data_IF_369948272314
#
_entry.id   IF_369948272314
#
_cell.length_a   1.000
_cell.length_b   1.000
_cell.length_c   1.000
_cell.angle_alpha   90.00
_cell.angle_beta   90.00
_cell.angle_gamma   90.00
#
_symmetry.space_group_name_H-M   'P 1'
#
loop_
_entity.id
_entity.type
_entity.pdbx_description
1 polymer ?
#
# COMPACT_ATOMS: atom_id res chain seq x y z
N UNK A 1 -30.49 -7.72 -15.60
CA UNK A 1 -28.51 -7.68 -15.76
C UNK A 1 -28.26 -6.28 -15.55
N UNK A 2 -27.77 -5.31 -14.87
CA UNK A 2 -27.39 -4.21 -15.30
C UNK A 2 -26.33 -4.35 -15.72
N UNK A 3 -26.53 -2.85 -17.11
CA UNK A 3 -25.48 -3.17 -18.07
C UNK A 3 -23.89 -2.28 -17.88
N UNK A 4 -23.89 -2.11 -17.55
CA UNK A 4 -22.75 -1.04 -16.37
C UNK A 4 -21.91 -1.64 -14.75
N UNK A 5 -21.93 -2.98 -14.63
CA UNK A 5 -21.13 -3.48 -13.91
C UNK A 5 -19.24 -3.51 -14.53
N UNK A 6 -18.59 -2.74 -13.82
CA UNK A 6 -17.22 -3.38 -14.03
C UNK A 6 -16.46 -3.93 -12.44
N UNK A 7 -16.07 -5.30 -13.08
CA UNK A 7 -15.69 -6.12 -11.90
C UNK A 7 -14.23 -5.60 -12.05
N UNK A 8 -13.54 -5.33 -10.97
CA UNK A 8 -12.21 -4.58 -10.97
C UNK A 8 -11.58 -5.36 -9.75
N UNK A 9 -10.68 -6.31 -10.11
CA UNK A 9 -10.22 -6.72 -9.34
C UNK A 9 -9.25 -6.61 -8.85
N UNK A 10 -9.31 -6.05 -7.15
CA UNK A 10 -8.40 -5.69 -6.62
C UNK A 10 -7.75 -5.97 -5.53
N UNK A 11 -6.50 -6.94 -6.55
CA UNK A 11 -5.70 -7.49 -5.90
C UNK A 11 -4.38 -6.85 -5.73
N UNK A 12 -2.93 -7.88 -4.93
CA UNK A 12 -1.73 -7.30 -5.54
C UNK A 12 -1.08 -8.02 -6.33
N UNK A 13 -0.15 -7.91 -6.87
CA UNK A 13 0.89 -8.89 -7.85
C UNK A 13 1.68 -9.27 -6.55
N UNK A 14 2.27 -9.92 -7.15
CA UNK A 14 3.39 -11.24 -7.08
C UNK A 14 4.39 -10.00 -5.88
N UNK A 15 4.80 -9.62 -6.36
CA UNK A 15 6.32 -8.71 -5.55
C UNK A 15 5.59 -7.18 -4.43
N UNK A 16 4.22 -6.81 -4.40
CA UNK A 16 3.38 -5.91 -3.52
C UNK A 16 3.42 -7.17 -2.32
N UNK A 17 2.58 -8.60 -2.75
CA UNK A 17 3.20 -9.60 -1.71
C UNK A 17 3.65 -9.86 -0.98
N UNK A 18 4.78 -10.26 -1.79
CA UNK A 18 6.43 -10.55 -0.97
C UNK A 18 7.05 -9.17 -0.40
N UNK A 19 6.74 -7.74 -0.59
CA UNK A 19 6.76 -6.37 0.09
C UNK A 19 6.21 -6.53 1.61
N UNK A 20 5.01 -6.79 1.56
CA UNK A 20 3.99 -6.42 2.43
C UNK A 20 3.65 -8.05 3.59
N UNK A 21 3.54 -8.84 3.02
CA UNK A 21 3.66 -10.27 3.31
C UNK A 21 5.27 -11.14 3.34
N UNK A 22 5.68 -11.47 2.84
CA UNK A 22 6.82 -12.08 2.82
C UNK A 22 8.19 -11.71 3.90
N UNK A 23 7.37 -10.91 4.91
CA UNK A 23 9.30 -10.83 5.56
C UNK A 23 8.05 -9.62 7.43
N UNK A 24 8.40 -10.15 8.04
CA UNK A 24 8.17 -9.68 9.57
C UNK A 24 9.47 -8.26 10.08
N UNK A 25 9.77 -8.18 9.19
CA UNK A 25 11.13 -6.82 9.84
C UNK A 25 10.13 -5.74 10.15
N UNK A 26 10.40 -5.47 10.45
CA UNK A 26 9.68 -4.14 11.49
C UNK A 26 9.45 -2.59 10.42
N UNK A 27 11.39 -2.75 9.70
CA UNK A 27 11.80 -1.80 8.83
C UNK A 27 11.65 -2.13 7.88
N UNK A 28 11.43 -1.58 6.47
CA UNK A 28 10.68 -1.79 4.92
C UNK A 28 11.81 -0.51 4.42
N UNK A 29 12.50 -0.59 3.47
CA UNK A 29 12.80 0.32 2.48
C UNK A 29 12.94 0.09 1.02
N UNK A 30 12.14 0.42 0.33
CA UNK A 30 11.39 -0.42 -0.95
C UNK A 30 12.09 0.72 -1.67
N UNK A 31 12.66 0.09 -2.74
CA UNK A 31 13.57 0.76 -4.05
C UNK A 31 12.24 0.13 -5.34
N UNK A 32 11.95 1.51 -5.95
CA UNK A 32 10.49 0.71 -7.11
C UNK A 32 10.42 1.95 -8.17
N UNK A 33 9.99 1.40 -9.10
CA UNK A 33 9.95 2.35 -10.47
C UNK A 33 8.40 3.02 -9.98
N UNK A 34 8.13 4.28 -11.51
CA UNK A 34 7.41 4.57 -11.55
C UNK A 34 5.87 3.45 -11.85
N UNK A 35 5.02 4.20 -11.14
CA UNK A 35 3.27 3.60 -11.54
C UNK A 35 3.44 1.79 -11.06
N UNK A 36 4.18 1.75 -10.44
CA UNK A 36 4.12 0.31 -9.60
C UNK A 36 2.86 0.34 -8.67
N UNK A 37 2.33 0.50 -8.51
CA UNK A 37 0.91 0.80 -7.78
C UNK A 37 1.20 0.59 -6.11
N UNK A 38 2.66 0.96 -5.73
CA UNK A 38 2.81 0.97 -4.36
C UNK A 38 1.71 1.67 -3.08
N UNK A 39 1.70 2.84 -3.84
CA UNK A 39 0.30 3.63 -2.73
C UNK A 39 -0.72 3.24 -2.69
N UNK A 40 -1.29 2.15 -3.35
CA UNK A 40 -2.66 1.48 -3.51
C UNK A 40 -2.63 0.44 -2.59
N UNK A 41 -1.35 -0.39 -2.57
CA UNK A 41 -1.05 -1.75 -2.20
C UNK A 41 -0.87 -1.18 -0.66
N UNK A 42 0.08 -0.59 -0.53
CA UNK A 42 0.10 -0.12 0.61
C UNK A 42 -1.23 0.62 1.51
N UNK A 43 -1.86 1.02 0.85
CA UNK A 43 -3.12 1.23 1.75
C UNK A 43 -4.36 0.31 1.65
N UNK A 44 -3.95 -0.57 1.08
CA UNK A 44 -4.99 -2.07 1.35
C UNK A 44 -4.18 -2.72 2.37
N UNK A 45 -2.95 -2.75 2.54
CA UNK A 45 -2.21 -3.27 3.58
C UNK A 45 -2.43 -2.75 4.92
N UNK A 46 -2.50 -1.64 4.90
CA UNK A 46 -2.31 -0.52 6.40
C UNK A 46 -3.73 -0.70 6.83
N UNK A 47 -4.92 -0.72 5.96
CA UNK A 47 -6.44 -1.13 5.92
C UNK A 47 -6.73 -2.76 7.33
N UNK A 48 -5.77 -3.45 6.10
CA UNK A 48 -6.16 -4.73 7.00
C UNK A 48 -5.15 -5.07 8.24
N UNK A 49 -3.79 -4.49 8.60
CA UNK A 49 -3.26 -4.81 9.72
C UNK A 49 -3.88 -3.82 10.88
N UNK A 50 -4.68 -2.72 10.53
CA UNK A 50 -5.57 -2.12 11.53
C UNK A 50 -6.50 -2.53 11.47
N UNK A 51 -7.83 -3.34 10.95
CA UNK A 51 -8.69 -4.61 11.29
C UNK A 51 -8.31 -5.42 12.07
N UNK A 52 -7.43 -6.19 11.74
CA UNK A 52 -7.16 -7.79 12.52
C UNK A 52 -6.00 -7.29 13.34
N UNK A 53 -4.52 -6.53 13.23
CA UNK A 53 -3.74 -6.20 14.53
C UNK A 53 -3.88 -5.13 15.38
N UNK A 54 -4.61 -4.41 15.06
CA UNK A 54 -5.02 -3.26 16.09
C UNK A 54 -4.16 -2.08 16.30
N UNK A 55 -3.45 -1.60 14.73
CA UNK A 55 -2.39 -0.68 15.45
C UNK A 55 -2.74 0.63 14.61
N UNK A 56 -1.77 1.46 15.22
CA UNK A 56 -2.05 2.70 15.20
C UNK A 56 -0.99 3.09 13.37
N UNK A 57 -2.18 3.58 12.79
CA UNK A 57 -0.99 3.86 11.25
C UNK A 57 -1.07 5.34 11.65
N UNK A 58 0.59 5.94 10.97
CA UNK A 58 0.23 7.51 10.70
C UNK A 58 0.81 7.28 8.94
N UNK A 59 0.40 8.13 7.94
CA UNK A 59 0.57 8.10 6.90
C UNK A 59 1.23 9.27 6.47
N UNK A 60 2.65 9.92 5.80
CA UNK A 60 3.59 10.94 5.55
C UNK A 60 3.36 10.54 4.57
N UNK A 61 3.28 11.57 3.87
CA UNK A 61 4.01 12.07 2.34
C UNK A 61 5.30 13.34 1.89
N UNK A 62 5.98 13.24 1.29
CA UNK A 62 7.19 13.81 1.35
C UNK A 62 6.83 15.38 0.07
N UNK A 63 5.95 16.10 0.34
CA UNK A 63 5.46 17.24 -0.47
C UNK A 63 7.12 18.39 -0.49
N UNK A 64 6.80 19.23 -1.73
CA UNK A 64 8.06 20.07 -1.14
C UNK A 64 8.07 21.56 -0.14
N UNK A 65 7.22 21.63 0.36
CA UNK A 65 6.99 22.31 1.50
C UNK A 65 7.55 21.46 2.49
N UNK A 66 7.61 19.85 2.62
CA UNK A 66 8.11 19.27 3.69
C UNK A 66 10.21 19.50 4.11
N UNK A 67 10.25 20.01 2.21
CA UNK A 67 12.02 19.59 2.27
C UNK A 67 12.79 20.94 2.50
N UNK A 68 12.11 21.95 2.54
CA UNK A 68 12.72 23.72 2.31
C UNK A 68 12.17 24.28 3.44
N UNK A 69 13.28 24.00 4.20
CA UNK A 69 12.47 24.46 5.46
C UNK A 69 13.25 25.69 5.95
#
# INVERSE_FOLDING_TARGET
>A
MDKRSINIDLGYHDRQLEIFYGSDTRIKVIAKGRRFGLTAGMARYLIDEMINNKIGALWVDTTYSNITR
#
